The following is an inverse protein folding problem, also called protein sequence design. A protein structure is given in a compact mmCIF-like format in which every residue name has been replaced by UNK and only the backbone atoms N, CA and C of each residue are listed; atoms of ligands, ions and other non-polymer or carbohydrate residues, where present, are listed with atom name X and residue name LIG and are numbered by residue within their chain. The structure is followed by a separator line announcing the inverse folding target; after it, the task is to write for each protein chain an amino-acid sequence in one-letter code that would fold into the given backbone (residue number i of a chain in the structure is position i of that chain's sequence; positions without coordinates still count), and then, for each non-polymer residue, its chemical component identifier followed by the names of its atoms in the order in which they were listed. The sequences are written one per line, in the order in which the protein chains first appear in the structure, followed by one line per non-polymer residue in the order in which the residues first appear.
data_IF_480821457492
#
_entry.id   IF_480821457492
#
_cell.length_a   1.000
_cell.length_b   1.000
_cell.length_c   1.000
_cell.angle_alpha   90.00
_cell.angle_beta   90.00
_cell.angle_gamma   90.00
#
_symmetry.space_group_name_H-M   'P 1'
#
loop_
_entity.id
_entity.type
_entity.pdbx_description
1 polymer ?
#
# COMPACT_ATOMS: atom_id res chain seq x y z
N UNK A 1 19.83 -16.92 -7.25
CA UNK A 1 20.23 -15.72 -7.27
C UNK A 1 19.08 -14.72 -7.31
N UNK A 2 18.15 -14.36 -6.24
CA UNK A 2 17.42 -13.09 -6.35
C UNK A 2 17.37 -12.09 -6.84
N UNK A 3 17.04 -11.33 -8.15
CA UNK A 3 17.86 -10.30 -8.84
C UNK A 3 16.36 -9.54 -8.11
N UNK A 4 16.61 -8.88 -7.00
CA UNK A 4 16.27 -7.81 -6.31
C UNK A 4 16.27 -6.59 -7.08
N UNK A 5 14.87 -7.07 -7.77
CA UNK A 5 14.31 -5.48 -8.63
C UNK A 5 14.24 -4.72 -7.49
N UNK A 6 14.52 -3.46 -7.11
CA UNK A 6 14.56 -2.91 -6.26
C UNK A 6 13.41 -1.93 -5.97
N UNK A 7 13.04 -2.02 -5.04
CA UNK A 7 11.59 -0.48 -4.96
C UNK A 7 12.14 1.08 -5.71
N UNK A 8 12.17 0.74 -6.77
CA UNK A 8 12.80 2.12 -6.82
C UNK A 8 12.43 3.32 -6.78
N UNK A 9 11.11 3.86 -6.34
CA UNK A 9 10.41 4.78 -6.54
C UNK A 9 9.63 5.37 -5.15
N UNK A 10 10.76 5.55 -3.96
CA UNK A 10 10.18 5.91 -2.51
C UNK A 10 9.66 7.29 -2.55
N UNK A 11 10.59 8.01 -3.39
CA UNK A 11 9.91 9.36 -3.71
C UNK A 11 9.94 10.10 -5.11
N UNK A 12 9.31 11.34 -5.02
CA UNK A 12 9.35 12.33 -6.09
C UNK A 12 10.88 12.40 -6.15
N UNK A 13 11.49 12.04 -7.47
CA UNK A 13 12.20 12.32 -7.83
C UNK A 13 12.36 13.99 -8.39
N UNK A 14 13.71 14.94 -7.94
CA UNK A 14 13.78 16.38 -8.21
C UNK A 14 14.54 16.49 -9.45
N UNK A 15 15.20 15.26 -9.53
CA UNK A 15 16.88 14.98 -10.61
C UNK A 15 17.15 16.36 -10.49
N UNK A 16 17.32 17.06 -9.13
CA UNK A 16 18.02 18.29 -8.86
C UNK A 16 19.44 18.36 -8.20
N UNK A 17 20.58 18.89 -8.82
CA UNK A 17 22.14 18.60 -8.19
C UNK A 17 22.34 19.20 -7.60
N UNK A 18 22.88 19.28 -6.33
CA UNK A 18 23.32 20.50 -5.46
C UNK A 18 24.34 20.11 -4.63
N UNK A 19 25.28 20.88 -4.06
CA UNK A 19 26.46 20.45 -3.80
C UNK A 19 26.19 20.08 -2.52
N UNK A 20 26.85 18.93 -1.70
CA UNK A 20 27.17 18.73 -0.45
C UNK A 20 28.10 17.74 -0.13
N UNK A 21 28.78 18.31 1.37
CA UNK A 21 29.68 17.69 1.65
C UNK A 21 28.97 16.59 2.75
N UNK A 22 29.78 15.67 2.92
CA UNK A 22 28.88 14.83 3.87
C UNK A 22 30.39 14.33 4.72
N UNK A 23 30.29 14.19 6.11
CA UNK A 23 31.33 13.40 6.65
C UNK A 23 31.14 11.86 7.57
N UNK A 24 31.85 11.16 6.95
CA UNK A 24 32.09 9.99 7.89
C UNK A 24 33.82 9.31 8.38
N UNK A 25 33.53 8.63 9.53
CA UNK A 25 34.74 8.12 9.91
C UNK A 25 35.98 9.16 9.72
N UNK A 26 35.50 10.25 10.09
CA UNK A 26 36.38 11.79 10.73
C UNK A 26 36.97 12.25 9.66
N UNK A 27 36.52 11.66 8.65
CA UNK A 27 36.70 12.49 6.58
C UNK A 27 35.86 13.30 6.40
N UNK A 28 35.75 14.13 5.80
CA UNK A 28 34.41 14.86 4.79
C UNK A 28 34.84 14.86 3.11
N UNK A 29 33.73 14.60 2.56
CA UNK A 29 33.91 14.49 1.19
C UNK A 29 32.33 15.29 0.44
N UNK A 30 32.91 15.64 -0.82
CA UNK A 30 32.48 16.36 -1.21
C UNK A 30 32.09 15.55 -2.42
N UNK A 31 30.13 15.94 -3.02
CA UNK A 31 29.56 15.32 -3.50
C UNK A 31 28.12 15.99 -4.00
N UNK A 32 27.60 15.86 -5.10
CA UNK A 32 26.32 16.28 -5.28
C UNK A 32 24.71 15.60 -5.25
N UNK A 33 23.71 16.17 -5.12
CA UNK A 33 22.68 15.44 -5.04
C UNK A 33 22.46 14.98 -6.64
N UNK A 34 22.05 13.68 -6.53
CA UNK A 34 21.44 13.30 -7.18
C UNK A 34 19.57 12.99 -7.70
N UNK A 35 18.89 13.14 -6.29
CA UNK A 35 17.85 13.47 -5.87
C UNK A 35 17.69 13.89 -4.30
N UNK A 36 16.77 14.61 -4.32
CA UNK A 36 15.94 15.06 -3.15
C UNK A 36 14.83 15.00 -2.95
N UNK A 37 14.67 14.40 -1.56
CA UNK A 37 13.06 14.51 -1.14
C UNK A 37 12.91 14.70 0.56
N UNK A 38 11.90 14.89 0.95
CA UNK A 38 11.04 15.15 2.46
C UNK A 38 12.09 14.21 3.50
N UNK A 39 12.31 13.29 3.35
CA UNK A 39 12.66 11.65 4.01
C UNK A 39 13.99 11.56 3.79
N UNK A 40 14.58 12.07 2.47
CA UNK A 40 15.79 11.38 1.97
C UNK A 40 16.89 11.92 1.09
N UNK A 41 17.83 11.38 0.73
CA UNK A 41 18.61 12.09 -0.16
C UNK A 41 19.27 10.87 -1.61
N UNK A 42 19.46 11.10 -2.63
CA UNK A 42 20.17 9.62 -2.85
C UNK A 42 21.68 11.17 -3.88
N UNK A 43 22.90 10.10 -3.27
CA UNK A 43 23.91 10.98 -3.23
C UNK A 43 24.67 10.22 -4.57
N UNK A 44 25.72 11.23 -5.17
CA UNK A 44 26.36 10.91 -6.28
C UNK A 44 27.36 10.15 -5.23
N UNK A 45 28.27 8.68 -4.97
CA UNK A 45 29.06 8.07 -4.56
C UNK A 45 30.76 8.44 -4.95
N UNK A 46 31.66 9.01 -3.89
CA UNK A 46 32.77 9.65 -4.39
C UNK A 46 33.59 8.14 -4.89
N UNK A 47 34.26 8.31 -5.34
CA UNK A 47 35.32 7.60 -5.35
C UNK A 47 36.53 6.61 -4.27
N UNK A 48 36.45 5.25 -4.56
CA UNK A 48 37.12 5.37 -3.29
C UNK A 48 36.31 4.94 -1.65
N UNK A 49 35.29 5.49 -1.73
CA UNK A 49 34.23 5.59 -0.61
C UNK A 49 33.62 4.30 -0.32
N UNK A 50 33.64 3.72 0.70
CA UNK A 50 33.03 2.54 1.24
C UNK A 50 31.69 2.55 2.44
N UNK A 51 30.75 2.95 2.09
CA UNK A 51 30.28 2.88 3.54
C UNK A 51 28.70 1.88 3.41
N UNK A 52 28.39 1.39 4.31
CA UNK A 52 27.63 0.07 4.67
C UNK A 52 26.51 0.66 4.87
N UNK A 53 25.34 -0.14 4.54
CA UNK A 53 23.79 0.10 4.51
C UNK A 53 23.81 -0.07 6.44
N UNK A 54 23.20 0.75 7.15
CA UNK A 54 22.92 1.16 8.18
C UNK A 54 23.67 1.75 9.09
N UNK A 55 24.75 2.24 8.52
CA UNK A 55 25.81 3.53 9.06
C UNK A 55 25.00 5.27 9.06
N UNK A 56 25.25 5.83 9.90
CA UNK A 56 24.40 7.17 10.15
C UNK A 56 25.72 8.09 9.62
N UNK A 57 25.37 9.07 8.55
CA UNK A 57 26.14 9.97 8.00
C UNK A 57 25.75 11.33 8.40
N UNK A 58 26.57 12.39 8.22
CA UNK A 58 26.13 13.54 8.40
C UNK A 58 26.07 14.56 7.54
N UNK A 59 25.15 15.30 6.46
CA UNK A 59 25.12 16.19 5.39
C UNK A 59 24.56 17.56 5.44
N UNK A 60 25.73 18.26 5.03
CA UNK A 60 26.14 19.65 5.24
C UNK A 60 25.35 20.46 3.19
N UNK A 61 24.41 20.91 3.39
CA UNK A 61 24.25 21.90 2.44
C UNK A 61 25.25 23.37 2.14
N UNK A 62 26.50 23.34 0.97
CA UNK A 62 27.13 24.12 0.89
C UNK A 62 26.73 25.64 1.30
N UNK A 63 25.46 25.87 0.38
CA UNK A 63 24.66 27.03 -0.30
C UNK A 63 23.22 27.54 1.19
N UNK A 64 23.55 26.61 2.13
CA UNK A 64 22.73 26.62 3.71
C UNK A 64 23.33 26.75 4.70
N UNK A 65 23.85 27.82 5.23
CA UNK A 65 24.74 27.88 6.31
C UNK A 65 23.78 27.47 7.48
N UNK A 66 24.16 25.93 8.32
CA UNK A 66 23.59 25.56 9.42
C UNK A 66 22.39 24.53 9.38
N UNK A 67 22.64 23.86 7.88
CA UNK A 67 21.42 22.83 7.69
C UNK A 67 22.65 21.07 7.83
N UNK A 68 23.13 21.16 8.58
CA UNK A 68 23.75 19.68 9.24
C UNK A 68 22.33 18.51 8.58
N UNK A 69 22.40 17.10 8.44
CA UNK A 69 21.52 16.46 8.71
C UNK A 69 21.83 15.15 8.82
N UNK A 70 21.53 14.57 10.09
CA UNK A 70 21.92 13.50 9.97
C UNK A 70 21.28 12.39 9.17
N UNK A 71 21.58 11.53 8.23
CA UNK A 71 21.13 10.55 7.73
C UNK A 71 21.70 9.14 7.62
N UNK A 72 20.75 7.76 7.74
CA UNK A 72 21.33 6.67 7.52
C UNK A 72 21.58 5.89 6.03
N UNK A 73 22.38 5.29 6.23
CA UNK A 73 22.81 4.78 4.63
C UNK A 73 21.83 3.83 4.49
N UNK A 74 20.86 3.53 3.53
CA UNK A 74 19.76 2.72 3.26
C UNK A 74 20.23 1.46 2.19
N UNK A 75 21.32 2.87 1.39
CA UNK A 75 22.06 1.43 -0.04
C UNK A 75 22.73 2.47 -0.62
N UNK A 76 24.44 1.38 -0.53
CA UNK A 76 25.37 1.72 -1.22
C UNK A 76 25.15 1.08 -2.72
N UNK A 77 25.22 1.73 -3.89
CA UNK A 77 25.41 1.29 -4.60
C UNK A 77 26.53 1.19 -5.64
N UNK A 78 27.33 1.49 -6.60
CA UNK A 78 28.20 1.08 -7.66
C UNK A 78 28.60 2.74 -7.97
N UNK A 79 27.37 3.35 -7.99
CA UNK A 79 27.56 5.07 -8.53
C UNK A 79 27.09 6.09 -7.03
N UNK A 80 26.70 5.18 -6.40
CA UNK A 80 25.46 6.04 -6.00
C UNK A 80 25.31 5.94 -4.50
N UNK A 81 24.60 6.55 -3.39
CA UNK A 81 24.32 6.48 -1.86
C UNK A 81 22.91 6.73 -1.53
N UNK A 82 22.23 5.95 -1.35
CA UNK A 82 20.61 5.96 -0.43
C UNK A 82 20.87 6.19 0.91
N UNK A 83 20.03 7.78 0.92
CA UNK A 83 20.41 8.38 2.34
C UNK A 83 18.54 8.16 2.68
N UNK A 84 18.63 7.91 4.30
CA UNK A 84 17.30 8.50 4.47
C UNK A 84 17.58 9.39 5.81
N UNK A 85 16.71 10.41 6.60
CA UNK A 85 17.39 11.13 7.31
C UNK A 85 16.67 10.22 8.53
N UNK A 86 17.03 10.33 9.79
CA UNK A 86 16.91 9.53 10.88
C UNK A 86 15.37 10.42 11.68
N UNK A 87 15.78 11.56 12.04
CA UNK A 87 15.22 12.54 13.13
C UNK A 87 14.42 13.92 12.01
N UNK A 88 15.03 14.19 10.76
CA UNK A 88 14.22 14.85 10.65
C UNK A 88 13.16 14.91 8.90
N UNK A 89 12.76 15.76 8.47
CA UNK A 89 12.13 15.99 6.99
C UNK A 89 12.18 17.16 6.69
N UNK A 90 12.63 17.41 5.97
CA UNK A 90 12.74 19.33 5.10
C UNK A 90 10.70 19.20 4.72
N UNK A 91 10.36 20.43 5.29
CA UNK A 91 8.99 21.13 5.24
C UNK A 91 9.01 21.20 3.41
N UNK A 92 7.86 21.03 3.06
CA UNK A 92 7.63 21.74 1.95
C UNK A 92 8.56 23.12 1.22
N UNK A 93 8.29 24.08 2.36
CA UNK A 93 9.08 24.94 2.26
C UNK A 93 10.32 24.99 2.34
N UNK A 94 11.20 24.19 2.83
CA UNK A 94 12.59 23.73 2.94
C UNK A 94 12.74 22.93 1.46
N UNK A 95 12.16 22.38 1.15
CA UNK A 95 12.61 21.53 0.02
C UNK A 95 12.30 22.96 -1.41
N UNK A 96 11.39 23.60 -1.15
CA UNK A 96 11.39 24.63 -2.44
C UNK A 96 12.57 25.53 -1.94
N UNK A 97 13.44 25.48 -1.09
CA UNK A 97 14.30 26.62 -0.78
C UNK A 97 15.52 25.96 -1.18
N UNK A 98 15.63 24.48 -0.99
CA UNK A 98 16.64 23.59 -1.54
C UNK A 98 16.64 23.56 -2.99
N UNK A 99 15.56 23.68 -3.92
CA UNK A 99 15.38 23.36 -4.73
C UNK A 99 15.51 24.83 -5.68
N UNK A 100 15.34 26.09 -4.99
CA UNK A 100 15.93 27.26 -5.71
C UNK A 100 17.29 28.03 -5.36
N UNK A 101 18.36 27.31 -5.23
CA UNK A 101 19.70 26.93 -4.82
C UNK A 101 19.83 26.59 -6.58
N UNK A 102 19.26 25.39 -6.91
CA UNK A 102 19.80 25.29 -8.17
C UNK A 102 19.98 25.91 -9.18
N UNK A 103 20.61 26.03 -10.19
CA UNK A 103 20.92 26.89 -11.00
C UNK A 103 19.21 26.86 -11.87
N UNK A 104 18.85 27.90 -12.76
CA UNK A 104 17.07 28.15 -13.29
C UNK A 104 17.15 26.98 -14.14
N UNK A 105 18.14 26.66 -14.98
CA UNK A 105 18.20 25.22 -16.25
C UNK A 105 18.14 24.06 -15.62
N UNK A 106 18.75 23.79 -14.11
CA UNK A 106 18.21 22.53 -13.70
C UNK A 106 17.05 22.26 -13.43
N UNK A 107 16.16 23.95 -13.07
CA UNK A 107 15.02 23.61 -12.25
C UNK A 107 14.00 23.20 -13.41
N UNK A 108 14.37 24.25 -14.56
CA UNK A 108 13.54 24.20 -16.02
C UNK A 108 13.62 22.80 -16.53
N UNK A 109 14.74 22.46 -16.84
CA UNK A 109 14.87 21.03 -17.19
C UNK A 109 14.11 19.51 -16.23
N UNK A 110 14.10 20.21 -14.69
CA UNK A 110 13.81 19.03 -13.94
C UNK A 110 11.88 19.08 -13.88
N UNK A 111 11.70 20.48 -14.29
CA UNK A 111 9.93 20.80 -14.33
C UNK A 111 9.58 20.12 -16.10
N UNK A 112 10.28 20.52 -16.63
CA UNK A 112 9.92 20.13 -18.13
C UNK A 112 9.41 18.67 -18.33
N UNK A 113 11.20 17.68 -17.80
CA UNK A 113 11.01 16.84 -17.46
C UNK A 113 9.52 15.72 -17.06
N UNK A 114 9.14 16.54 -15.66
CA UNK A 114 7.69 16.21 -14.96
C UNK A 114 6.79 16.22 -15.48
N UNK A 115 6.74 17.30 -16.12
CA UNK A 115 5.17 18.06 -17.37
C UNK A 115 5.63 17.02 -18.56
N UNK A 116 6.53 16.40 -18.82
CA UNK A 116 6.65 15.79 -20.30
C UNK A 116 6.21 14.02 -19.53
N UNK A 117 6.63 13.97 -18.45
CA UNK A 117 6.18 12.75 -18.38
C UNK A 117 4.80 12.55 -17.54
N UNK A 118 4.45 13.63 -17.24
CA UNK A 118 2.64 13.38 -16.66
C UNK A 118 2.04 13.62 -18.04
N UNK A 119 2.36 14.40 -19.23
CA UNK A 119 1.46 14.57 -20.61
C UNK A 119 1.96 12.97 -21.25
N UNK A 120 3.01 12.30 -20.83
CA UNK A 120 3.54 10.90 -21.54
C UNK A 120 2.19 10.21 -20.58
N UNK A 121 2.10 10.33 -19.60
CA UNK A 121 1.30 9.20 -19.03
C UNK A 121 -0.32 9.46 -19.26
N UNK A 122 -0.69 10.67 -19.74
CA UNK A 122 -1.72 11.49 -19.62
C UNK A 122 -2.22 10.49 -21.13
N UNK A 123 -1.02 10.94 -21.97
CA UNK A 123 -1.41 10.37 -23.36
C UNK A 123 -1.89 8.95 -23.40
N UNK A 124 -0.58 8.27 -22.53
CA UNK A 124 -0.63 6.47 -23.27
C UNK A 124 -2.75 6.09 -22.29
N UNK A 125 -2.53 7.22 -21.45
CA UNK A 125 -3.79 6.70 -20.67
C UNK A 125 -5.22 6.54 -22.28
N UNK A 126 -4.68 8.30 -22.85
CA UNK A 126 -5.73 7.83 -23.61
C UNK A 126 -5.86 7.31 -25.13
N UNK A 127 -4.57 7.16 -25.57
CA UNK A 127 -5.00 5.88 -26.83
C UNK A 127 -5.16 4.71 -25.96
N UNK A 128 -4.73 4.27 -24.68
CA UNK A 128 -5.04 2.73 -24.29
C UNK A 128 -6.72 2.89 -24.22
N UNK A 129 -7.23 4.00 -24.12
CA UNK A 129 -8.69 3.66 -23.85
C UNK A 129 -9.48 4.22 -24.88
N UNK A 130 -8.78 4.74 -25.56
CA UNK A 130 -9.21 5.09 -27.41
C UNK A 130 -9.27 4.30 -28.43
N UNK A 131 -7.89 4.47 -29.52
CA UNK A 131 -7.35 4.06 -30.56
C UNK A 131 -7.27 2.98 -30.20
N UNK A 132 -6.24 2.54 -29.51
CA UNK A 132 -5.44 1.10 -28.95
C UNK A 132 -6.63 0.03 -28.54
N UNK A 133 -7.61 0.36 -27.59
CA UNK A 133 -8.84 -0.19 -26.56
C UNK A 133 -8.66 -1.67 -27.47
N UNK A 134 -9.59 -1.73 -28.51
CA UNK A 134 -9.59 -3.24 -28.84
C UNK A 134 -8.43 -4.36 -29.29
N UNK A 135 -7.61 -3.57 -29.45
CA UNK A 135 -6.15 -4.37 -29.59
C UNK A 135 -5.81 -4.58 -28.50
N UNK A 136 -5.56 -3.93 -27.44
CA UNK A 136 -5.42 -3.85 -26.18
C UNK A 136 -6.28 -5.60 -25.42
N UNK A 137 -7.38 -5.32 -25.94
CA UNK A 137 -8.37 -6.26 -25.12
C UNK A 137 -8.15 -7.81 -25.88
N UNK A 138 -8.00 -7.80 -27.43
CA UNK A 138 -7.54 -8.80 -27.86
C UNK A 138 -6.46 -9.57 -27.54
N UNK A 139 -5.10 -8.60 -27.37
CA UNK A 139 -3.86 -8.86 -26.89
C UNK A 139 -4.19 -9.38 -25.23
N UNK A 140 -4.88 -9.05 -24.63
CA UNK A 140 -4.56 -9.31 -22.88
C UNK A 140 -5.91 -10.55 -22.58
N UNK A 141 -6.71 -10.37 -23.34
CA UNK A 141 -8.04 -11.27 -23.07
C UNK A 141 -8.18 -11.50 -21.46
N UNK A 142 -8.66 -10.71 -21.10
CA UNK A 142 -8.70 -10.53 -19.49
C UNK A 142 -9.77 -11.50 -19.12
N UNK A 143 -8.65 -12.22 -17.78
CA UNK A 143 -9.97 -12.97 -17.17
C UNK A 143 -10.38 -13.03 -16.45
N UNK A 144 -9.51 -12.31 -15.33
CA UNK A 144 -9.93 -10.78 -14.34
C UNK A 144 -10.29 -9.44 -14.40
N UNK A 145 -11.00 -9.28 -13.79
CA UNK A 145 -10.54 -7.40 -13.55
C UNK A 145 -10.47 -6.95 -11.72
N UNK A 146 -9.49 -5.89 -11.80
CA UNK A 146 -9.00 -5.45 -10.63
C UNK A 146 -9.72 -3.78 -10.56
N UNK A 147 -11.31 -3.80 -10.34
CA UNK A 147 -12.26 -2.92 -10.31
C UNK A 147 -11.46 -2.00 -8.86
N UNK A 148 -10.95 -0.55 -9.47
CA UNK A 148 -10.43 0.60 -8.65
C UNK A 148 -11.21 1.37 -8.74
N UNK A 149 -11.09 2.60 -7.86
CA UNK A 149 -11.15 4.29 -7.81
C UNK A 149 -10.32 4.49 -7.24
N UNK A 150 -11.05 5.96 -7.30
CA UNK A 150 -9.45 6.92 -6.79
C UNK A 150 -9.77 8.02 -6.65
N UNK A 151 -9.02 9.08 -5.66
CA UNK A 151 -9.47 10.33 -5.65
C UNK A 151 -9.24 11.26 -6.49
N UNK A 152 -9.05 12.88 -6.29
CA UNK A 152 -8.82 13.76 -6.97
C UNK A 152 -7.81 13.79 -7.54
N UNK A 153 -6.74 13.97 -6.29
CA UNK A 153 -5.11 13.87 -6.42
C UNK A 153 -4.88 12.74 -7.09
N UNK A 154 -5.32 11.27 -7.02
CA UNK A 154 -4.92 10.19 -7.81
C UNK A 154 -5.30 10.58 -9.58
N UNK A 155 -6.43 10.78 -9.25
CA UNK A 155 -7.33 10.55 -11.12
C UNK A 155 -6.51 11.77 -11.89
N UNK A 156 -6.33 12.91 -11.35
CA UNK A 156 -5.48 14.20 -12.35
C UNK A 156 -3.96 14.28 -12.33
N UNK A 157 -3.57 12.88 -12.27
CA UNK A 157 -1.67 12.62 -12.24
C UNK A 157 -2.27 11.81 -13.91
N UNK A 158 -3.55 10.73 -14.15
CA UNK A 158 -3.43 10.22 -15.41
C UNK A 158 -4.84 10.76 -16.04
N UNK A 159 -5.46 11.53 -15.62
CA UNK A 159 -6.77 12.15 -16.46
C UNK A 159 -7.02 13.61 -16.42
N UNK A 160 -7.10 14.28 -17.29
CA UNK A 160 -7.83 15.83 -17.57
C UNK A 160 -9.20 15.86 -17.73
N UNK A 161 -9.75 16.85 -17.08
CA UNK A 161 -10.84 17.08 -17.69
C UNK A 161 -11.84 17.60 -18.95
N UNK A 162 -10.49 17.82 -19.92
CA UNK A 162 -11.10 17.51 -21.56
C UNK A 162 -10.75 16.76 -22.05
N UNK A 163 -9.60 15.39 -21.44
CA UNK A 163 -9.80 14.30 -21.82
C UNK A 163 -11.35 13.12 -21.24
N UNK A 164 -11.27 13.39 -20.12
CA UNK A 164 -12.48 12.84 -19.08
C UNK A 164 -13.47 12.58 -20.32
N UNK A 165 -14.18 14.12 -21.34
CA UNK A 165 -15.11 14.30 -22.25
C UNK A 165 -15.13 13.55 -23.20
N UNK A 166 -13.97 12.74 -23.32
CA UNK A 166 -13.42 11.53 -24.66
C UNK A 166 -13.40 10.24 -24.17
N UNK A 167 -13.20 10.09 -22.83
CA UNK A 167 -12.65 8.79 -22.65
C UNK A 167 -14.16 8.02 -22.75
N UNK A 168 -14.03 6.70 -22.52
CA UNK A 168 -14.89 5.59 -21.91
C UNK A 168 -14.88 5.46 -20.88
N UNK A 169 -16.65 5.56 -20.29
CA UNK A 169 -16.76 5.87 -18.87
C UNK A 169 -15.67 4.70 -17.94
N UNK A 170 -15.27 3.70 -18.28
CA UNK A 170 -14.31 2.64 -17.61
C UNK A 170 -13.29 2.59 -18.38
N UNK A 171 -11.69 2.76 -17.43
CA UNK A 171 -10.84 3.33 -17.79
C UNK A 171 -9.81 2.09 -18.07
N UNK A 172 -9.13 1.27 -18.45
CA UNK A 172 -8.26 0.73 -18.65
C UNK A 172 -6.81 1.59 -18.20
N UNK A 173 -6.58 1.22 -16.65
CA UNK A 173 -5.26 1.96 -16.39
C UNK A 173 -3.84 0.88 -16.38
N UNK A 174 -4.25 -0.17 -16.50
CA UNK A 174 -3.23 -1.27 -16.54
C UNK A 174 -3.36 -2.59 -16.52
N UNK A 175 -2.66 -3.72 -17.31
CA UNK A 175 -2.52 -4.74 -17.49
C UNK A 175 -1.64 -5.69 -15.68
N UNK A 176 -2.60 -6.96 -15.37
CA UNK A 176 -2.18 -7.61 -14.43
C UNK A 176 -2.03 -8.65 -14.94
N UNK A 177 -0.77 -9.42 -14.77
CA UNK A 177 -0.54 -10.92 -15.05
C UNK A 177 0.33 -11.66 -13.58
N UNK A 178 -0.32 -12.78 -13.49
CA UNK A 178 -0.29 -14.03 -12.69
C UNK A 178 0.02 -14.97 -13.33
N UNK A 179 1.28 -15.95 -13.33
CA UNK A 179 1.26 -17.32 -14.24
C UNK A 179 1.12 -16.86 -15.77
N UNK A 180 -0.10 -17.71 -15.88
CA UNK A 180 -1.02 -17.71 -17.09
C UNK A 180 -2.47 -16.91 -17.39
N UNK A 181 -2.12 -16.20 -16.14
CA UNK A 181 -3.61 -15.15 -15.50
C UNK A 181 -3.87 -14.07 -15.95
N UNK A 182 -4.09 -13.36 -17.12
CA UNK A 182 -4.21 -12.29 -17.43
C UNK A 182 -5.04 -11.17 -17.02
N UNK A 183 -5.08 -9.84 -16.24
CA UNK A 183 -6.35 -9.12 -16.32
C UNK A 183 -6.20 -8.16 -16.57
N UNK A 184 -6.65 -7.11 -16.08
CA UNK A 184 -6.71 -5.53 -16.12
C UNK A 184 -7.03 -4.62 -14.88
N UNK A 185 -6.51 -3.35 -14.57
CA UNK A 185 -6.95 -2.48 -13.53
C UNK A 185 -7.81 -1.86 -14.55
N UNK A 186 -9.05 -1.57 -13.74
CA UNK A 186 -10.12 -0.99 -14.75
C UNK A 186 -10.61 0.03 -13.48
N UNK A 187 -10.90 1.67 -13.51
CA UNK A 187 -11.51 2.69 -12.56
C UNK A 187 -12.40 3.32 -13.26
N UNK A 188 -13.81 3.82 -12.98
CA UNK A 188 -14.76 4.78 -13.49
C UNK A 188 -14.12 6.26 -13.70
N UNK A 189 -14.73 7.18 -14.29
CA UNK A 189 -14.43 8.16 -14.46
C UNK A 189 -14.95 8.69 -12.60
N UNK A 190 -15.73 8.25 -12.12
CA UNK A 190 -16.19 8.70 -10.72
C UNK A 190 -15.77 8.78 -9.58
N UNK A 191 -15.61 9.78 -9.01
CA UNK A 191 -14.22 9.63 -7.48
C UNK A 191 -14.80 8.91 -6.66
N UNK A 192 -14.14 9.10 -5.64
CA UNK A 192 -14.31 7.77 -4.61
C UNK A 192 -15.51 8.43 -3.85
N UNK A 193 -15.68 10.07 -3.76
CA UNK A 193 -16.53 10.55 -2.96
C UNK A 193 -17.78 10.53 -3.52
N UNK A 194 -17.59 10.29 -4.74
CA UNK A 194 -18.77 10.11 -5.58
C UNK A 194 -19.78 9.23 -5.22
N UNK A 195 -18.76 7.99 -5.60
CA UNK A 195 -19.32 6.36 -4.96
C UNK A 195 -20.06 6.10 -3.85
N UNK A 196 -19.36 7.21 -3.05
CA UNK A 196 -19.81 7.08 -1.41
C UNK A 196 -21.17 7.26 -1.07
N UNK A 197 -21.48 8.51 -1.99
CA UNK A 197 -22.74 9.45 -1.55
C UNK A 197 -23.59 9.02 -2.49
N UNK A 198 -23.31 8.53 -3.71
CA UNK A 198 -24.57 8.33 -4.75
C UNK A 198 -24.70 6.64 -5.48
N UNK A 199 -25.30 6.08 -4.65
CA UNK A 199 -25.82 4.84 -5.12
C UNK A 199 -26.08 4.70 -6.91
N UNK A 200 -26.56 5.45 -7.62
CA UNK A 200 -27.01 5.13 -8.98
C UNK A 200 -25.38 5.01 -9.59
N UNK A 201 -24.70 5.99 -8.92
CA UNK A 201 -23.49 5.77 -10.17
C UNK A 201 -22.29 4.48 -9.61
N UNK A 202 -23.12 4.17 -8.65
CA UNK A 202 -22.23 2.33 -8.22
C UNK A 202 -22.75 1.77 -9.59
N UNK A 203 -24.43 1.80 -9.37
CA UNK A 203 -24.96 0.60 -10.14
C UNK A 203 -24.76 1.11 -12.30
N UNK A 204 -24.25 2.52 -11.90
CA UNK A 204 -24.05 2.91 -13.29
C UNK A 204 -22.35 2.09 -13.66
N UNK A 205 -21.99 2.55 -12.64
CA UNK A 205 -20.18 1.35 -12.58
C UNK A 205 -19.99 0.23 -12.82
N UNK A 206 -21.15 -0.44 -12.14
CA UNK A 206 -21.00 -2.14 -12.33
C UNK A 206 -21.80 -2.64 -13.22
N UNK A 207 -22.93 -2.06 -13.80
CA UNK A 207 -23.35 -2.56 -14.69
C UNK A 207 -22.22 -2.32 -16.38
N UNK A 208 -21.84 -1.06 -16.66
CA UNK A 208 -20.92 -0.58 -17.51
C UNK A 208 -19.35 -1.79 -17.65
N UNK A 209 -19.15 -2.05 -16.18
CA UNK A 209 -18.01 -3.20 -15.92
C UNK A 209 -18.68 -3.98 -16.48
N UNK A 210 -19.72 -4.25 -16.67
CA UNK A 210 -19.92 -6.02 -16.87
C UNK A 210 -20.32 -5.88 -18.71
N UNK A 211 -21.08 -4.32 -19.56
CA UNK A 211 -21.02 -4.75 -20.67
C UNK A 211 -19.50 -4.34 -21.39
N UNK A 212 -18.61 -3.77 -20.88
CA UNK A 212 -17.35 -3.32 -21.06
C UNK A 212 -16.51 -4.92 -21.69
N UNK A 213 -16.66 -5.48 -20.61
CA UNK A 213 -16.10 -6.47 -20.80
C UNK A 213 -16.78 -7.97 -20.20
N UNK A 214 -17.65 -8.74 -21.10
CA UNK A 214 -18.74 -9.98 -20.89
C UNK A 214 -18.42 -11.06 -20.63
N UNK A 215 -16.73 -11.18 -21.16
CA UNK A 215 -16.18 -12.65 -21.12
C UNK A 215 -15.53 -13.03 -20.07
N UNK A 216 -15.30 -11.53 -18.70
CA UNK A 216 -14.59 -11.56 -17.76
C UNK A 216 -14.88 -12.71 -16.41
N UNK A 217 -14.51 -13.16 -15.99
CA UNK A 217 -15.06 -14.62 -14.99
C UNK A 217 -15.12 -13.88 -13.55
N UNK A 218 -14.26 -13.00 -13.08
CA UNK A 218 -14.00 -12.74 -11.84
C UNK A 218 -13.52 -10.97 -12.12
N UNK A 219 -14.52 -10.33 -10.93
CA UNK A 219 -14.11 -8.71 -10.86
C UNK A 219 -13.71 -8.64 -9.22
N UNK A 220 -12.39 -8.53 -8.46
CA UNK A 220 -12.22 -8.14 -7.71
C UNK A 220 -12.65 -6.42 -7.50
N UNK A 221 -13.09 -6.44 -6.26
CA UNK A 221 -13.65 -4.96 -5.61
C UNK A 221 -12.63 -4.61 -4.91
N UNK A 222 -12.36 -3.62 -5.25
CA UNK A 222 -11.32 -3.01 -4.28
C UNK A 222 -11.39 -2.08 -3.22
N UNK A 223 -10.86 -2.40 -1.74
CA UNK A 223 -11.29 -1.47 -0.22
C UNK A 223 -12.75 -1.33 -0.01
N UNK A 224 -13.60 -0.35 -0.29
CA UNK A 224 -14.56 -0.04 -0.05
C UNK A 224 -15.68 -0.40 -0.92
N UNK A 225 -15.31 -0.23 -1.97
CA UNK A 225 -16.33 -0.97 -2.79
C UNK A 225 -17.33 -2.20 -2.81
N UNK A 226 -16.69 -3.42 -2.35
CA UNK A 226 -17.84 -3.96 -1.74
C UNK A 226 -19.05 -3.53 -1.00
N UNK A 227 -18.55 -2.41 -0.07
CA UNK A 227 -19.63 -1.37 0.80
C UNK A 227 -20.24 -1.00 0.24
N UNK A 228 -20.06 0.01 -1.05
CA UNK A 228 -20.53 1.04 -1.87
C UNK A 228 -21.91 -0.44 -2.57
N UNK A 229 -21.25 -1.46 -3.30
CA UNK A 229 -21.98 -1.97 -3.85
C UNK A 229 -23.41 -2.65 -3.56
N UNK A 230 -23.03 -3.11 -2.00
CA UNK A 230 -23.92 -3.33 -1.17
C UNK A 230 -24.85 -2.67 -0.85
N UNK A 231 -24.34 -1.35 -0.11
CA UNK A 231 -25.37 -0.30 -0.40
C UNK A 231 -26.32 0.48 -1.36
N UNK A 232 -26.03 0.09 -2.25
CA UNK A 232 -26.83 0.11 -3.91
C UNK A 232 -27.86 -0.49 -4.17
N UNK A 233 -27.45 -1.78 -3.31
CA UNK A 233 -28.41 -2.86 -3.38
C UNK A 233 -28.23 -4.18 -4.17
N UNK A 234 -26.81 -4.06 -4.50
CA UNK A 234 -26.50 -5.35 -5.55
C UNK A 234 -25.61 -6.08 -4.62
N UNK A 235 -26.23 -7.61 -5.00
CA UNK A 235 -25.61 -8.66 -4.77
C UNK A 235 -24.21 -9.22 -5.58
N UNK A 236 -23.24 -9.34 -4.35
CA UNK A 236 -22.11 -9.64 -4.90
C UNK A 236 -21.68 -11.17 -5.44
N UNK A 237 -22.15 -11.65 -6.39
CA UNK A 237 -22.35 -12.98 -6.81
C UNK A 237 -21.41 -12.90 -8.11
N UNK A 238 -21.06 -14.42 -9.01
CA UNK A 238 -20.28 -13.84 -9.93
C UNK A 238 -20.75 -13.29 -11.15
N UNK A 239 -20.04 -12.61 -11.69
CA UNK A 239 -18.35 -11.96 -11.77
C UNK A 239 -18.07 -11.01 -10.43
N UNK A 240 -18.92 -10.81 -9.80
CA UNK A 240 -18.36 -9.74 -8.46
C UNK A 240 -17.34 -10.73 -7.66
N UNK A 241 -16.45 -9.97 -7.08
CA UNK A 241 -15.59 -10.66 -6.11
C UNK A 241 -15.25 -9.98 -5.02
N UNK A 242 -15.94 -10.23 -3.69
CA UNK A 242 -15.84 -9.00 -2.20
C UNK A 242 -14.58 -9.08 -1.82
N UNK A 243 -13.95 -10.20 -1.75
CA UNK A 243 -12.64 -10.01 -1.81
C UNK A 243 -12.36 -10.12 -0.05
N UNK A 244 -13.29 -10.52 0.64
CA UNK A 244 -13.20 -11.18 2.10
C UNK A 244 -11.97 -11.99 2.28
N UNK A 245 -12.39 -13.14 1.79
CA UNK A 245 -11.78 -14.40 1.67
C UNK A 245 -9.80 -13.97 1.86
N UNK A 246 -9.84 -13.46 0.60
CA UNK A 246 -8.37 -12.74 0.28
C UNK A 246 -7.50 -12.08 1.29
N UNK A 247 -8.32 -10.74 1.86
CA UNK A 247 -7.92 -10.36 3.03
C UNK A 247 -7.80 -10.96 4.22
N UNK A 248 -8.89 -11.86 4.34
CA UNK A 248 -8.64 -12.69 5.82
C UNK A 248 -7.27 -13.28 5.72
N UNK A 249 -7.07 -14.03 4.52
CA UNK A 249 -6.28 -14.91 4.39
C UNK A 249 -4.67 -14.36 4.48
N UNK A 250 -4.47 -13.05 3.78
CA UNK A 250 -3.71 -11.85 3.86
C UNK A 250 -3.16 -11.14 5.61
N UNK A 251 -4.38 -11.31 6.82
CA UNK A 251 -3.96 -10.66 7.62
C UNK A 251 -3.96 -12.44 8.39
N UNK A 252 -4.52 -13.57 7.95
CA UNK A 252 -4.05 -14.45 8.87
C UNK A 252 -2.20 -15.15 8.62
N UNK A 253 -2.06 -14.92 7.40
CA UNK A 253 -0.88 -15.86 6.56
C UNK A 253 0.25 -14.88 7.63
N UNK A 254 -0.12 -13.04 7.68
CA UNK A 254 0.57 -12.03 8.48
C UNK A 254 0.84 -12.42 10.02
N UNK A 255 -0.29 -12.61 10.84
CA UNK A 255 -0.24 -13.24 12.11
C UNK A 255 0.46 -13.83 12.47
N UNK A 256 0.40 -15.01 11.63
CA UNK A 256 1.12 -16.03 11.68
C UNK A 256 2.82 -15.57 11.91
N UNK A 257 3.12 -15.17 10.32
CA UNK A 257 4.56 -14.25 10.80
C UNK A 257 4.76 -13.91 11.94
N UNK A 258 3.87 -12.83 12.30
CA UNK A 258 4.30 -12.09 13.54
C UNK A 258 4.70 -12.94 14.64
N UNK A 259 3.89 -13.91 14.96
CA UNK A 259 4.31 -14.70 16.16
C UNK A 259 5.80 -15.27 16.17
N UNK A 260 5.86 -15.72 14.59
CA UNK A 260 6.94 -16.31 14.58
C UNK A 260 8.15 -15.50 15.08
N UNK A 261 7.91 -14.06 14.59
CA UNK A 261 9.21 -13.13 15.17
C UNK A 261 9.97 -13.22 16.59
N UNK A 262 10.93 -13.47 16.32
CA UNK A 262 12.21 -13.65 17.87
C UNK A 262 11.50 -12.84 19.23
N UNK A 263 10.97 -11.69 19.19
CA UNK A 263 10.81 -10.28 20.23
C UNK A 263 9.08 -10.80 20.65
N UNK A 264 8.60 -11.30 19.79
CA UNK A 264 7.01 -12.19 19.74
C UNK A 264 6.16 -13.22 20.15
N UNK A 265 7.57 -14.00 20.33
CA UNK A 265 7.21 -15.70 19.76
C UNK A 265 6.29 -16.04 20.96
N UNK A 266 6.41 -15.35 22.42
CA UNK A 266 5.49 -15.91 23.55
C UNK A 266 4.30 -15.43 23.53
N UNK A 267 3.94 -14.31 22.53
CA UNK A 267 2.92 -13.68 22.46
C UNK A 267 1.93 -14.75 22.04
N UNK A 268 1.01 -14.98 23.31
CA UNK A 268 -0.71 -15.83 23.12
C UNK A 268 -2.11 -15.09 22.43
N UNK A 269 -1.78 -13.59 22.89
CA UNK A 269 -3.12 -12.60 22.32
C UNK A 269 -2.50 -11.50 21.29
N UNK A 270 -3.65 -11.26 20.27
CA UNK A 270 -3.27 -10.40 19.45
C UNK A 270 -4.90 -9.39 19.55
N UNK A 271 -4.69 -8.13 19.17
CA UNK A 271 -5.71 -7.22 19.05
C UNK A 271 -6.35 -6.66 17.67
N UNK A 272 -7.39 -6.96 17.44
CA UNK A 272 -7.49 -6.20 15.73
C UNK A 272 -8.46 -4.98 16.27
N UNK A 273 -8.01 -4.20 15.77
CA UNK A 273 -8.72 -2.85 15.92
C UNK A 273 -9.53 -2.68 14.56
N UNK A 274 -10.72 -2.36 15.20
CA UNK A 274 -11.94 -2.47 14.23
C UNK A 274 -12.83 -3.83 14.35
N UNK A 275 -12.52 -4.50 15.27
CA UNK A 275 -12.84 -5.72 15.29
C UNK A 275 -14.48 -6.04 15.46
N UNK A 276 -15.64 -4.72 15.62
CA UNK A 276 -17.15 -4.83 14.75
C UNK A 276 -17.14 -4.90 13.49
N UNK A 277 -15.96 -5.03 13.09
CA UNK A 277 -15.97 -4.25 11.50
C UNK A 277 -16.48 -5.87 10.03
N UNK A 278 -16.64 -5.69 9.16
CA UNK A 278 -16.92 -6.96 8.30
C UNK A 278 -15.81 -7.87 8.14
N UNK A 279 -14.67 -7.21 8.00
CA UNK A 279 -13.70 -8.06 7.49
C UNK A 279 -12.78 -8.27 9.36
N UNK A 280 -13.21 -7.23 10.10
CA UNK A 280 -12.35 -7.38 11.49
C UNK A 280 -12.68 -8.73 12.42
N UNK A 281 -14.35 -8.77 12.45
CA UNK A 281 -14.95 -9.54 13.50
C UNK A 281 -14.88 -10.78 13.05
N UNK A 282 -14.92 -11.72 10.93
CA UNK A 282 -14.64 -12.55 10.75
C UNK A 282 -12.75 -12.75 10.88
N UNK A 283 -11.88 -11.92 10.86
CA UNK A 283 -10.87 -11.84 11.32
C UNK A 283 -10.55 -12.22 12.88
N UNK A 284 -11.37 -11.86 13.73
CA UNK A 284 -11.42 -12.11 15.05
C UNK A 284 -11.43 -13.69 15.34
N UNK A 285 -12.48 -14.00 14.98
CA UNK A 285 -12.64 -15.75 15.03
C UNK A 285 -11.69 -16.59 14.15
N UNK A 286 -11.27 -15.94 13.02
CA UNK A 286 -9.93 -16.55 12.17
C UNK A 286 -8.31 -17.23 12.76
N UNK A 287 -8.37 -15.87 13.73
CA UNK A 287 -7.07 -15.79 14.48
C UNK A 287 -6.94 -16.36 15.79
N UNK A 288 -8.01 -16.96 15.76
CA UNK A 288 -8.30 -17.90 17.05
C UNK A 288 -7.58 -19.24 16.70
N UNK A 289 -7.04 -19.70 15.74
CA UNK A 289 -6.24 -20.58 14.97
C UNK A 289 -5.04 -20.53 14.89
N UNK A 290 -4.45 -19.24 15.40
CA UNK A 290 -2.98 -18.80 15.71
C UNK A 290 -2.76 -18.50 17.28
N UNK A 291 -3.72 -18.01 17.78
CA UNK A 291 -3.46 -16.91 19.67
C UNK A 291 -4.97 -17.43 20.29
N UNK A 292 -4.27 -17.86 21.31
CA UNK A 292 -5.52 -18.55 22.59
C UNK A 292 -6.61 -17.39 22.76
N UNK A 293 -6.08 -16.12 22.73
CA UNK A 293 -6.94 -15.09 23.23
C UNK A 293 -6.94 -14.11 21.88
N UNK A 294 -8.00 -13.64 21.04
CA UNK A 294 -8.44 -12.44 20.32
C UNK A 294 -9.05 -11.38 20.91
N UNK A 295 -8.46 -10.25 20.84
CA UNK A 295 -9.08 -8.86 21.51
C UNK A 295 -9.94 -8.56 20.14
N UNK A 296 -10.93 -8.08 19.91
CA UNK A 296 -11.65 -7.68 18.70
C UNK A 296 -12.18 -6.18 19.46
N UNK A 297 -10.89 -4.65 19.14
CA UNK A 297 -11.25 -3.73 20.06
C UNK A 297 -12.27 -2.83 18.73
N UNK A 298 -13.88 -2.21 19.19
CA UNK A 298 -14.07 -1.10 18.61
C UNK A 298 -15.14 -0.53 19.20
N UNK A 299 -15.29 0.57 19.22
CA UNK A 299 -16.29 1.83 19.89
C UNK A 299 -17.96 1.01 19.90
N UNK A 300 -18.31 0.47 18.77
CA UNK A 300 -19.21 -0.22 18.41
C UNK A 300 -19.57 -0.98 19.61
N UNK A 301 -18.78 -1.81 20.51
CA UNK A 301 -18.86 -3.23 21.43
C UNK A 301 -19.86 -2.09 22.87
N UNK A 302 -20.90 -2.42 23.14
CA UNK A 302 -20.91 -1.65 24.64
C UNK A 302 -20.84 -2.46 25.62
N UNK A 303 -20.43 -3.88 25.76
CA UNK A 303 -19.83 -4.55 26.79
C UNK A 303 -18.79 -5.21 26.49
N UNK A 304 -17.85 -5.50 27.20
CA UNK A 304 -16.69 -6.64 27.25
C UNK A 304 -17.65 -7.66 26.93
N UNK A 305 -17.60 -8.59 26.21
CA UNK A 305 -18.26 -10.23 25.49
C UNK A 305 -17.47 -11.18 25.32
N UNK A 306 -17.47 -12.15 26.13
CA UNK A 306 -16.01 -13.56 25.55
C UNK A 306 -17.09 -14.58 24.60
N UNK A 307 -16.46 -14.63 23.80
CA UNK A 307 -16.78 -15.68 22.75
C UNK A 307 -15.84 -16.77 22.68
N UNK A 308 -16.28 -17.52 23.11
CA UNK A 308 -15.43 -19.33 22.54
C UNK A 308 -15.64 -19.44 21.43
N UNK A 309 -14.27 -20.07 20.95
CA UNK A 309 -14.45 -20.92 19.88
C UNK A 309 -13.92 -22.19 19.80
N UNK A 310 -14.19 -22.98 19.09
CA UNK A 310 -13.28 -24.43 19.44
C UNK A 310 -11.91 -24.21 19.40
N UNK A 311 -10.82 -22.99 18.93
CA UNK A 311 -9.80 -22.97 18.71
C UNK A 311 -9.06 -22.44 20.33
N UNK A 312 -9.83 -21.19 20.11
CA UNK A 312 -9.38 -19.97 21.26
C UNK A 312 -10.15 -19.22 21.98
N UNK A 313 -10.17 -18.15 22.74
CA UNK A 313 -11.43 -17.10 22.69
C UNK A 313 -11.05 -15.50 22.12
N UNK A 314 -12.32 -15.07 21.71
CA UNK A 314 -12.36 -13.59 20.90
C UNK A 314 -12.58 -12.92 22.40
N UNK A 315 -12.54 -12.00 22.65
CA UNK A 315 -12.75 -11.01 23.60
C UNK A 315 -13.51 -9.57 22.71
N UNK A 316 -14.69 -9.55 22.75
CA UNK A 316 -15.09 -8.28 22.26
C UNK A 316 -14.81 -6.82 23.32
N UNK A 317 -14.71 -5.90 22.85
CA UNK A 317 -14.44 -4.87 24.06
C UNK A 317 -14.10 -3.35 23.57
N UNK A 318 -14.54 -2.16 23.66
CA UNK A 318 -14.15 -1.09 23.53
C UNK A 318 -13.40 -0.44 24.90
N UNK A 319 -13.03 -1.47 25.75
CA UNK A 319 -12.64 -0.82 26.61
C UNK A 319 -10.61 -1.02 26.03
N UNK A 320 -10.03 0.43 26.32
CA UNK A 320 -9.18 1.25 25.71
C UNK A 320 -7.80 0.33 27.02
N UNK A 321 -8.03 -0.13 27.57
CA UNK A 321 -6.99 -0.55 29.62
C UNK A 321 -6.65 -2.63 28.67
N UNK A 322 -7.69 -2.83 27.79
CA UNK A 322 -6.78 -4.09 27.30
C UNK A 322 -5.94 -4.01 26.49
N UNK A 323 -5.67 -2.69 26.14
CA UNK A 323 -4.43 -2.58 25.13
C UNK A 323 -3.10 -2.57 25.76
N UNK A 324 -3.26 -2.14 27.34
CA UNK A 324 -2.28 -2.04 28.18
C UNK A 324 -1.01 -2.88 27.95
N UNK A 325 -1.46 -4.54 27.39
CA UNK A 325 -0.67 -5.56 27.43
C UNK A 325 -0.13 -6.17 26.57
N UNK A 326 -0.82 -6.04 25.80
CA UNK A 326 -0.73 -6.62 24.30
C UNK A 326 0.33 -5.90 23.13
N UNK A 327 0.83 -6.89 22.32
CA UNK A 327 1.90 -6.20 21.79
C UNK A 327 2.09 -6.40 20.16
N UNK A 328 1.02 -6.90 19.82
CA UNK A 328 0.73 -7.11 18.57
C UNK A 328 -0.99 -6.76 17.71
N UNK A 329 -1.00 -5.99 16.90
CA UNK A 329 -1.89 -5.59 16.74
C UNK A 329 -2.41 -5.89 15.27
N UNK A 330 -3.60 -5.95 14.65
CA UNK A 330 -4.04 -5.30 13.10
C UNK A 330 -4.78 -4.40 13.35
N UNK A 331 -4.34 -3.52 12.39
CA UNK A 331 -4.96 -2.30 11.98
C UNK A 331 -6.37 -2.28 10.66
N UNK A 332 -7.68 -2.60 11.31
CA UNK A 332 -8.80 -2.45 10.42
C UNK A 332 -9.68 -1.28 10.46
N UNK A 333 -9.07 -0.42 11.07
CA UNK A 333 -10.02 0.81 11.11
C UNK A 333 -10.83 1.65 10.13
N UNK A 334 -12.11 2.27 10.03
CA UNK A 334 -12.11 3.14 9.07
C UNK A 334 -11.17 3.55 8.17
N UNK A 335 -10.24 4.16 9.07
CA UNK A 335 -9.06 4.90 8.42
C UNK A 335 -7.61 5.16 8.92
N UNK A 336 -6.25 4.68 8.61
CA UNK A 336 -4.77 4.35 9.58
C UNK A 336 -5.06 4.93 10.60
N UNK A 337 -4.87 6.14 10.32
CA UNK A 337 -4.66 7.78 11.39
C UNK A 337 -5.69 7.59 12.45
N UNK A 338 -6.76 6.98 12.62
CA UNK A 338 -7.64 6.58 13.76
C UNK A 338 -6.81 5.95 15.00
N UNK A 339 -5.88 5.45 14.47
CA UNK A 339 -4.59 4.60 15.56
C UNK A 339 -4.30 5.75 16.90
N UNK A 340 -4.01 7.14 16.43
CA UNK A 340 -3.78 7.95 17.34
C UNK A 340 -4.65 8.27 18.10
N UNK A 341 -6.00 8.26 17.95
CA UNK A 341 -6.74 7.93 19.75
C UNK A 341 -6.36 6.75 20.50
N UNK A 342 -5.40 5.93 19.86
CA UNK A 342 -6.08 4.55 20.32
C UNK A 342 -3.95 4.33 21.60
N UNK A 343 -2.76 4.71 20.72
CA UNK A 343 -2.21 4.57 20.85
C UNK A 343 -1.12 4.99 22.50
N UNK A 344 -1.53 5.67 22.93
CA UNK A 344 -1.61 6.15 24.52
C UNK A 344 -1.48 4.60 25.23
N UNK A 345 -2.13 3.88 24.92
CA UNK A 345 -2.76 2.88 25.58
C UNK A 345 -1.80 1.31 25.19
N UNK A 346 -1.24 2.03 23.39
CA UNK A 346 -0.13 0.30 23.34
C UNK A 346 1.09 0.72 24.38
N UNK A 347 1.74 -0.63 24.35
CA UNK A 347 3.08 -0.55 25.28
C UNK A 347 3.98 -0.38 24.38
N UNK A 348 5.07 0.01 25.25
CA UNK A 348 6.87 0.46 24.00
C UNK A 348 6.98 -1.40 23.53
N UNK A 349 7.57 -1.54 21.87
CA UNK A 349 7.72 -2.32 21.43
C UNK A 349 6.19 -2.97 20.90
N UNK A 350 5.44 -2.99 20.55
CA UNK A 350 4.03 -3.22 20.14
C UNK A 350 4.62 -2.97 18.23
N UNK A 351 3.88 -3.62 17.75
CA UNK A 351 3.81 -3.61 16.55
C UNK A 351 2.24 -3.89 15.89
N UNK A 352 2.21 -3.33 14.87
CA UNK A 352 0.76 -2.78 14.30
C UNK A 352 0.84 -3.39 12.84
N UNK A 353 0.03 -4.16 12.31
CA UNK A 353 -0.12 -4.62 10.86
C UNK A 353 -1.38 -3.96 10.18
N UNK A 354 -1.06 -3.15 9.08
CA UNK A 354 -1.56 -2.10 8.92
C UNK A 354 -2.51 -2.55 7.46
N UNK A 355 -3.56 -3.09 7.58
CA UNK A 355 -4.69 -3.12 6.12
C UNK A 355 -5.51 -2.13 5.99
N UNK A 356 -5.34 -0.91 6.59
CA UNK A 356 -6.56 0.39 6.75
C UNK A 356 -6.71 0.74 5.12
N UNK A 357 -7.61 1.38 4.53
CA UNK A 357 -7.70 2.19 3.53
C UNK A 357 -8.62 3.74 4.02
N UNK A 358 -8.04 4.37 3.89
CA UNK A 358 -6.51 4.82 3.61
C UNK A 358 -5.50 4.17 4.74
N UNK A 359 -4.23 4.02 4.35
CA UNK A 359 -3.26 3.65 5.32
C UNK A 359 -2.76 4.52 6.44
N UNK A 360 -2.72 3.89 7.45
CA UNK A 360 -1.28 4.86 8.15
C UNK A 360 -0.68 6.17 8.01
N UNK A 361 -0.83 7.05 7.60
CA UNK A 361 0.04 8.09 7.21
C UNK A 361 1.63 8.39 7.80
N UNK A 362 2.33 8.70 6.85
CA UNK A 362 3.76 8.44 7.42
C UNK A 362 3.70 9.91 8.72
N UNK A 363 2.91 10.51 8.69
CA UNK A 363 3.43 11.94 10.07
C UNK A 363 2.51 10.51 11.07
N UNK A 364 1.25 10.36 10.99
CA UNK A 364 1.16 8.87 12.54
C UNK A 364 2.02 8.21 12.67
N UNK A 365 2.69 7.79 11.53
CA UNK A 365 3.83 6.26 12.00
C UNK A 365 5.48 7.22 12.89
N UNK A 366 5.50 7.99 12.25
CA UNK A 366 6.63 9.13 13.08
C UNK A 366 6.58 9.01 14.45
N UNK A 367 4.76 9.50 14.92
CA UNK A 367 4.46 9.73 16.17
C UNK A 367 4.84 8.65 17.27
N UNK A 368 3.99 7.41 15.94
CA UNK A 368 4.23 5.53 17.18
C UNK A 368 5.86 5.35 17.01
N UNK A 369 6.31 6.02 16.07
CA UNK A 369 7.78 5.48 16.31
C UNK A 369 8.60 5.59 17.64
N UNK A 370 7.81 7.06 18.10
CA UNK A 370 8.44 8.02 19.22
C UNK A 370 8.13 7.57 20.32
N UNK A 371 7.00 6.55 20.48
CA UNK A 371 6.57 5.65 21.25
C UNK A 371 6.58 4.57 21.09
N UNK A 372 7.99 4.13 20.57
CA UNK A 372 8.78 2.80 20.22
C UNK A 372 7.77 1.59 19.59
N UNK A 373 6.48 2.28 18.76
CA UNK A 373 5.69 1.23 18.16
C UNK A 373 6.06 1.03 16.89
N UNK A 374 6.04 -0.16 16.26
CA UNK A 374 6.17 -0.08 15.28
C UNK A 374 5.25 -0.71 14.17
N UNK A 375 4.85 0.23 12.61
CA UNK A 375 3.99 0.19 12.02
C UNK A 375 4.57 -0.72 10.42
N UNK A 376 4.29 -1.76 9.89
CA UNK A 376 4.18 -2.48 8.90
C UNK A 376 3.18 -2.59 7.68
N UNK A 377 3.15 -2.50 6.40
CA UNK A 377 1.70 -2.42 5.86
C UNK A 377 1.97 -4.04 5.31
N UNK A 378 0.53 -4.21 5.54
CA UNK A 378 0.19 -5.40 5.27
C UNK A 378 -0.11 -5.65 3.69
N UNK A 379 0.56 -6.65 3.20
CA UNK A 379 0.44 -7.33 1.25
C UNK A 379 0.63 -8.65 1.32
N UNK A 380 -0.10 -9.18 0.00
CA UNK A 380 0.28 -10.33 -0.12
C UNK A 380 1.26 -10.24 -1.60
N UNK A 381 2.16 -11.61 -1.60
CA UNK A 381 3.20 -11.56 -2.65
C UNK A 381 3.10 -12.79 -3.47
N UNK A 382 3.65 -12.80 -4.74
CA UNK A 382 3.56 -13.81 -4.93
C UNK A 382 4.64 -13.56 -6.45
N UNK A 383 5.49 -14.75 -6.57
CA UNK A 383 7.20 -14.69 -7.58
C UNK A 383 6.71 -14.27 -9.19
N UNK A 384 5.28 -14.56 -9.67
CA UNK A 384 5.59 -14.55 -10.98
C UNK A 384 4.08 -13.08 -11.12
N UNK A 385 3.91 -12.32 -10.07
CA UNK A 385 3.04 -11.29 -9.92
C UNK A 385 3.45 -10.23 -10.95
N UNK A 386 3.13 -9.55 -11.77
CA UNK A 386 3.04 -8.13 -11.97
C UNK A 386 2.08 -7.26 -12.05
N UNK A 387 2.16 -6.21 -11.51
CA UNK A 387 1.47 -5.21 -12.17
C UNK A 387 1.79 -4.03 -12.99
N UNK A 388 1.39 -3.40 -14.10
CA UNK A 388 1.87 -2.54 -14.71
C UNK A 388 0.64 -1.89 -15.60
N UNK A 389 0.98 0.08 -15.29
CA UNK A 389 1.79 0.39 -14.25
C UNK A 389 1.35 0.28 -12.68
N UNK A 390 2.11 -0.08 -11.65
CA UNK A 390 1.37 0.24 -10.48
C UNK A 390 0.59 0.74 -9.99
N UNK A 391 -0.22 0.60 -9.40
CA UNK A 391 -1.21 0.89 -8.47
C UNK A 391 -0.49 2.33 -7.96
N UNK A 392 -0.68 3.81 -7.53
CA UNK A 392 -1.08 4.63 -6.66
C UNK A 392 -0.14 3.57 -5.11
N UNK A 393 1.04 4.11 -4.17
CA UNK A 393 0.97 3.76 -2.85
C UNK A 393 1.17 1.68 -2.66
N UNK A 394 1.47 1.28 -4.04
CA UNK A 394 1.73 0.30 -4.01
C UNK A 394 3.12 -0.39 -4.61
N UNK A 395 3.86 -1.22 -4.56
CA UNK A 395 4.78 -1.90 -5.17
C UNK A 395 4.26 -2.64 -6.34
N UNK A 396 5.01 -2.97 -7.53
CA UNK A 396 4.19 -3.54 -9.17
C UNK A 396 4.11 -5.12 -8.30
N UNK A 397 4.86 -5.95 -7.31
CA UNK A 397 4.69 -7.16 -7.22
C UNK A 397 3.84 -7.29 -5.93
N UNK A 398 3.17 -6.23 -5.17
CA UNK A 398 2.24 -6.06 -3.89
C UNK A 398 0.86 -6.13 -4.08
N UNK A 399 -0.07 -7.73 -3.70
CA UNK A 399 -1.30 -7.95 -4.04
C UNK A 399 -1.72 -7.83 -2.88
N UNK A 400 -3.36 -6.64 -3.47
CA UNK A 400 -4.15 -6.70 -2.42
C UNK A 400 -5.09 -8.16 -2.34
N UNK A 401 -5.44 -8.49 -1.04
CA UNK A 401 -5.89 -9.65 -0.34
C UNK A 401 -7.10 -9.35 -1.45
N UNK A 402 -7.86 -8.75 -1.60
CA UNK A 402 -9.03 -8.78 -2.96
C UNK A 402 -8.82 -9.27 -3.66
N UNK A 403 -7.50 -8.72 -4.88
CA UNK A 403 -7.65 -9.26 -5.59
C UNK A 403 -6.68 -10.92 -5.72
N UNK A 404 -6.63 -11.38 -4.86
CA UNK A 404 -6.17 -12.55 -4.45
C UNK A 404 -7.47 -13.42 -4.57
N UNK A 405 -7.80 -13.31 -3.69
CA UNK A 405 -9.76 -13.97 -4.03
C UNK A 405 -9.55 -14.28 -5.55
N UNK A 406 -10.04 -13.09 -6.30
CA UNK A 406 -10.32 -13.50 -7.59
C UNK A 406 -9.35 -14.09 -8.25
N UNK A 407 -8.01 -14.36 -8.02
CA UNK A 407 -7.16 -15.15 -8.93
C UNK A 407 -7.84 -16.77 -8.52
N UNK A 408 -7.50 -16.73 -7.13
CA UNK A 408 -7.83 -18.41 -6.04
C UNK A 408 -9.14 -18.76 -7.31
N UNK A 409 -10.12 -18.23 -6.92
CA UNK A 409 -11.69 -18.02 -7.69
C UNK A 409 -11.73 -18.38 -9.13
N UNK A 410 -10.82 -17.71 -9.68
CA UNK A 410 -10.33 -18.42 -11.22
C UNK A 410 -9.73 -19.33 -11.40
N UNK A 411 -8.80 -20.04 -10.70
CA UNK A 411 -8.33 -21.18 -10.80
C UNK A 411 -9.01 -22.58 -9.99
N UNK A 412 -9.62 -22.08 -8.98
CA UNK A 412 -10.42 -23.17 -7.87
C UNK A 412 -11.81 -22.02 -7.17
N UNK A 413 -13.00 -22.65 -8.56
CA UNK A 413 -14.05 -21.86 -8.27
C UNK A 413 -14.70 -22.22 -6.88
N UNK A 414 -14.46 -23.18 -6.35
CA UNK A 414 -15.75 -23.36 -5.85
C UNK A 414 -14.88 -23.66 -4.23
N UNK A 415 -14.05 -23.46 -4.33
CA UNK A 415 -12.90 -23.53 -3.02
C UNK A 415 -13.91 -22.57 -1.57
N UNK A 416 -13.97 -21.61 -1.92
CA UNK A 416 -14.86 -20.42 -1.29
C UNK A 416 -16.23 -21.59 -0.40
N UNK A 417 -16.87 -22.61 -0.89
CA UNK A 417 -17.67 -23.26 -0.26
C UNK A 417 -17.06 -23.85 0.74
N UNK A 418 -15.66 -24.81 1.11
CA UNK A 418 -15.00 -25.14 1.93
C UNK A 418 -14.87 -24.22 2.93
N UNK A 419 -14.96 -23.28 2.92
CA UNK A 419 -14.89 -22.39 4.06
C UNK A 419 -13.48 -21.93 4.21
N UNK A 420 -12.50 -21.41 5.18
CA UNK A 420 -11.69 -19.95 4.76
C UNK A 420 -10.33 -21.06 4.98
N UNK A 421 -10.52 -22.23 5.92
CA UNK A 421 -9.45 -22.79 6.12
C UNK A 421 -9.13 -23.66 4.76
N UNK A 422 -10.10 -23.70 4.12
CA UNK A 422 -9.69 -24.57 2.71
C UNK A 422 -9.38 -23.50 1.64
N UNK A 423 -10.16 -22.37 1.43
CA UNK A 423 -9.41 -21.37 1.10
C UNK A 423 -7.17 -20.86 0.74
N UNK A 424 -7.40 -20.62 2.31
CA UNK A 424 -6.00 -20.82 2.93
C UNK A 424 -4.84 -21.78 2.28
N UNK A 425 -5.41 -23.06 2.16
CA UNK A 425 -4.54 -24.01 1.70
C UNK A 425 -4.34 -23.81 0.48
N UNK A 426 -5.68 -23.34 -0.42
CA UNK A 426 -5.45 -22.93 -2.15
C UNK A 426 -4.93 -21.96 -2.40
N UNK A 427 -4.82 -20.66 -1.77
CA UNK A 427 -3.94 -19.82 -1.47
C UNK A 427 -2.77 -20.09 -1.30
N UNK A 428 -1.99 -20.79 -0.31
CA UNK A 428 -0.66 -21.32 -0.33
C UNK A 428 -0.15 -22.41 -1.22
N UNK A 429 -0.56 -22.90 -1.99
CA UNK A 429 -0.45 -24.32 -2.87
C UNK A 429 -0.40 -23.37 -4.00
N UNK A 430 -1.42 -22.09 -4.39
CA UNK A 430 -0.74 -21.46 -5.58
C UNK A 430 0.40 -20.00 -4.99
N UNK A 431 1.01 -20.27 -4.03
CA UNK A 431 2.15 -19.66 -3.94
C UNK A 431 2.48 -17.96 -3.60
N UNK A 432 0.61 -17.80 -3.29
CA UNK A 432 0.35 -16.91 -2.19
C UNK A 432 1.20 -16.69 -0.87
N UNK A 433 1.79 -15.66 -0.54
CA UNK A 433 2.69 -15.28 0.50
C UNK A 433 2.08 -13.81 1.23
N UNK A 434 1.70 -13.83 2.54
CA UNK A 434 1.63 -12.28 2.83
C UNK A 434 3.17 -12.10 3.48
N UNK A 435 3.41 -10.27 3.19
CA UNK A 435 4.66 -10.11 3.47
C UNK A 435 4.06 -8.56 4.70
N UNK A 436 4.93 -8.91 5.21
CA UNK A 436 4.99 -7.29 6.24
C UNK A 436 5.91 -6.57 5.61
N UNK A 437 5.72 -5.08 5.28
CA UNK A 437 6.23 -4.13 4.14
C UNK A 437 6.66 -2.72 4.92
N UNK A 438 7.47 -2.44 5.04
CA UNK A 438 7.37 -0.62 6.01
C UNK A 438 6.50 -0.21 4.66
N UNK A 439 5.80 0.12 4.76
CA UNK A 439 4.59 1.11 4.33
C UNK A 439 5.69 2.67 3.19
N UNK A 440 4.96 2.43 2.06
CA UNK A 440 5.64 3.24 0.61
C UNK A 440 5.47 5.01 1.96
N UNK A 441 6.46 5.52 1.50
CA UNK A 441 6.38 6.84 1.96
C UNK A 441 5.71 7.53 0.65
N UNK A 442 4.58 8.60 1.08
CA UNK A 442 3.62 9.29 0.35
C UNK A 442 4.59 9.96 -0.82
#
# INVERSE_FOLDING_TARGET
MIRMHGEYRRHLRSGIRIPVVFSHAGRTFETTTLDISASGLRLKRPEHVHIRAGETIDIEFRDRTGTRVAATVMHSGKTHIGLQFYDRRFSGNELKALYDVAPLWQRLSATSKRTLWKKSRRLAVFLANTYLRSLLLALVRPQFLFAVYGNEKQVRSYVSDDMARRLPFNLILGVIRNENMRGLMVAPQFLEHELQEDSDKVRLYMERLQEDFPNVQRIALVGRLPNFVKKAGIDIKRPLVEGSLGTRYMIWDIARQMRERPQYRNQNSIVVLGGAGRIGNAVCHDLTSLYDRVIGLDPRYEEDNEIKTDQGTVLQTASLERLNDETLYIALTHQGDAVLDLYQHMPNGALIADDTHPCISLKVRERLRESQIEVEKIVLSHDQFMMWPRMPDWNNRDIPGCLVEALVLLRQPDVAEGGFHRFCQEAEFLGFTGRLIRPLDE
#
